data_IF_937616968416
#
_entry.id   IF_937616968416
#
_cell.length_a   1.000
_cell.length_b   1.000
_cell.length_c   1.000
_cell.angle_alpha   90.00
_cell.angle_beta   90.00
_cell.angle_gamma   90.00
#
_symmetry.space_group_name_H-M   'P 1'
#
loop_
_entity.id
_entity.type
_entity.pdbx_description
1 polymer ?
#
# COMPACT_ATOMS: atom_id res chain seq x y z
N UNK A 1 22.28 3.83 -0.97
CA UNK A 1 21.42 3.90 -1.18
C UNK A 1 20.29 4.17 0.04
N UNK A 2 20.36 2.94 1.11
CA UNK A 2 19.40 2.97 2.04
C UNK A 2 19.88 4.38 3.43
N UNK A 3 21.08 4.10 3.26
CA UNK A 3 22.09 5.00 4.51
C UNK A 3 21.93 6.13 3.99
N UNK A 4 22.02 6.89 2.65
CA UNK A 4 21.43 8.03 2.04
C UNK A 4 20.34 8.82 1.98
N UNK A 5 19.48 7.64 1.42
CA UNK A 5 18.15 8.24 1.67
C UNK A 5 17.97 8.29 3.17
N UNK A 6 17.89 7.83 4.33
CA UNK A 6 17.94 8.17 5.72
C UNK A 6 18.33 9.14 6.31
N UNK A 7 19.83 9.51 5.79
CA UNK A 7 20.88 10.72 6.22
C UNK A 7 20.07 12.21 5.68
N UNK A 8 19.52 11.95 4.61
CA UNK A 8 18.03 12.88 4.13
C UNK A 8 16.85 12.98 4.21
N UNK A 9 16.42 12.04 5.03
CA UNK A 9 15.18 11.71 6.35
C UNK A 9 13.92 11.68 5.00
N UNK A 10 14.39 11.16 3.95
CA UNK A 10 13.16 10.18 3.19
C UNK A 10 12.64 8.89 3.66
N UNK A 11 11.25 9.10 3.21
CA UNK A 11 10.44 8.04 3.40
C UNK A 11 11.38 6.65 1.94
N UNK A 12 10.51 5.41 2.22
CA UNK A 12 10.96 4.29 1.07
C UNK A 12 9.85 3.26 1.08
N UNK A 13 9.60 3.38 -0.43
CA UNK A 13 9.12 2.97 -0.75
C UNK A 13 9.95 1.00 -1.42
N UNK A 14 9.16 0.00 -1.12
CA UNK A 14 9.50 -1.47 -1.18
C UNK A 14 8.39 -2.18 -2.33
N UNK A 15 8.96 -3.14 -3.17
CA UNK A 15 7.62 -3.62 -4.03
C UNK A 15 8.25 -5.15 -3.83
N UNK A 16 8.81 -5.82 -3.02
CA UNK A 16 9.38 -7.29 -2.46
C UNK A 16 9.58 -7.28 -1.02
N UNK A 17 9.43 -8.85 -0.80
CA UNK A 17 9.93 -9.56 0.74
C UNK A 17 11.44 -8.99 0.62
N UNK A 18 11.95 -9.30 -0.35
CA UNK A 18 13.97 -8.84 -0.96
C UNK A 18 14.22 -7.94 -0.43
N UNK A 19 13.50 -6.75 -1.11
CA UNK A 19 13.86 -5.33 -0.53
C UNK A 19 13.46 -4.90 0.63
N UNK A 20 12.36 -4.86 1.26
CA UNK A 20 11.79 -5.61 2.77
C UNK A 20 12.89 -5.70 3.80
N UNK A 21 13.05 -6.69 3.03
CA UNK A 21 14.40 -7.35 4.11
C UNK A 21 15.55 -6.73 4.21
N UNK A 22 16.08 -6.22 3.06
CA UNK A 22 17.17 -5.73 2.60
C UNK A 22 17.12 -4.28 3.59
N UNK A 23 16.06 -3.40 3.59
CA UNK A 23 15.99 -2.08 3.98
C UNK A 23 15.76 -2.55 5.59
N UNK A 24 15.79 -3.55 6.14
CA UNK A 24 15.74 -4.08 7.29
C UNK A 24 16.60 -3.99 8.11
N UNK A 25 17.42 -5.15 7.20
CA UNK A 25 19.60 -5.10 7.29
C UNK A 25 19.65 -4.59 7.47
N UNK A 26 19.90 -3.38 6.79
CA UNK A 26 20.58 -1.52 6.30
C UNK A 26 20.05 -1.05 7.62
N UNK A 27 19.16 -1.28 8.48
CA UNK A 27 18.87 -0.74 9.57
C UNK A 27 17.96 0.78 9.60
N UNK A 28 17.59 0.44 8.00
CA UNK A 28 16.62 1.70 7.51
C UNK A 28 15.30 1.83 8.82
N UNK A 29 14.66 3.33 8.98
CA UNK A 29 13.46 2.93 10.34
C UNK A 29 12.53 2.70 9.00
N UNK A 30 11.79 1.53 10.17
CA UNK A 30 10.78 0.86 9.55
C UNK A 30 9.67 1.21 9.50
N UNK A 31 9.02 2.49 10.07
CA UNK A 31 8.47 3.58 10.16
C UNK A 31 7.57 4.48 9.15
N UNK A 32 9.35 4.30 8.36
CA UNK A 32 9.44 5.23 7.00
C UNK A 32 9.30 4.57 5.70
N UNK A 33 9.05 3.08 6.22
CA UNK A 33 8.90 1.89 5.13
C UNK A 33 7.48 2.01 4.47
N UNK A 34 6.91 2.13 3.37
CA UNK A 34 5.73 1.74 2.38
C UNK A 34 5.29 0.36 1.81
N UNK A 35 4.73 -0.22 1.59
CA UNK A 35 4.95 -1.49 1.07
C UNK A 35 4.34 -1.66 -0.15
N UNK A 36 4.64 -1.75 -1.21
CA UNK A 36 3.62 -1.49 -2.40
C UNK A 36 4.22 -2.89 -3.12
N UNK A 37 3.43 -3.50 -3.98
CA UNK A 37 2.95 -4.51 -4.94
C UNK A 37 2.29 -5.12 -5.25
N UNK A 38 1.37 -5.99 -6.16
CA UNK A 38 0.30 -6.54 -7.06
C UNK A 38 -0.41 -7.73 -6.10
N UNK A 39 1.01 -8.67 -5.96
CA UNK A 39 0.90 -9.69 -5.69
C UNK A 39 1.44 -9.83 -4.31
N UNK A 40 1.36 -9.62 -3.39
CA UNK A 40 1.92 -9.66 -1.87
C UNK A 40 1.95 -11.12 -1.74
N UNK A 41 2.49 -11.58 -1.35
CA UNK A 41 2.88 -12.55 -0.72
C UNK A 41 2.21 -12.89 0.75
N UNK A 42 1.33 -13.54 1.71
CA UNK A 42 0.97 -14.15 3.36
C UNK A 42 2.22 -13.73 3.58
N UNK A 43 3.22 -14.55 3.35
CA UNK A 43 4.24 -14.14 4.65
C UNK A 43 5.24 -13.04 3.97
N UNK A 44 5.32 -12.24 2.63
CA UNK A 44 5.67 -10.84 2.56
C UNK A 44 4.74 -9.88 3.93
N UNK A 45 3.89 -10.14 3.86
CA UNK A 45 2.79 -9.05 4.49
C UNK A 45 3.18 -9.64 5.84
N UNK A 46 3.11 -11.17 6.55
CA UNK A 46 3.04 -11.28 7.93
C UNK A 46 4.60 -10.56 7.79
N UNK A 47 5.60 -10.85 7.26
CA UNK A 47 6.95 -10.02 7.83
C UNK A 47 7.20 -8.47 8.17
N UNK A 48 6.03 -7.54 7.22
CA UNK A 48 5.79 -6.78 6.69
C UNK A 48 5.25 -6.07 8.36
N UNK A 49 4.29 -6.36 9.16
CA UNK A 49 3.93 -6.27 9.58
C UNK A 49 4.33 -6.81 10.97
N UNK A 50 5.20 -8.03 11.16
CA UNK A 50 5.99 -8.31 12.35
C UNK A 50 7.18 -7.28 12.63
N UNK A 51 7.65 -7.00 11.90
CA UNK A 51 8.60 -5.62 12.04
C UNK A 51 7.72 -4.35 11.88
N UNK A 52 6.50 -3.72 12.09
CA UNK A 52 5.80 -3.04 12.74
C UNK A 52 6.14 -1.46 11.09
N UNK A 53 6.35 -1.64 9.61
CA UNK A 53 6.47 -0.99 8.99
C UNK A 53 4.89 0.35 8.42
N UNK A 54 5.74 1.06 8.02
CA UNK A 54 5.23 2.48 8.16
C UNK A 54 3.67 2.19 7.87
N UNK A 55 3.33 1.33 6.30
CA UNK A 55 2.56 1.72 5.55
C UNK A 55 2.34 0.57 4.43
N UNK A 56 1.35 0.30 4.73
CA UNK A 56 1.38 -1.20 3.38
C UNK A 56 0.03 -0.51 2.14
N UNK A 57 0.36 -0.39 1.22
CA UNK A 57 -0.49 0.00 -0.20
C UNK A 57 -1.49 -0.84 -0.74
N UNK A 58 -1.97 -1.17 -0.31
CA UNK A 58 -3.06 -2.18 -1.11
C UNK A 58 -3.58 -1.81 -2.31
N UNK A 59 -3.63 -2.98 -2.85
CA UNK A 59 -3.69 -3.15 -4.46
C UNK A 59 -5.04 -3.63 -5.08
N UNK A 60 -5.47 -4.86 -3.74
CA UNK A 60 -6.64 -5.05 -4.40
C UNK A 60 -7.68 -6.03 -3.48
N UNK A 61 -8.53 -6.57 -3.61
CA UNK A 61 -9.73 -7.25 -2.27
C UNK A 61 -8.62 -8.14 -2.20
N UNK A 62 -8.13 -8.75 -2.82
CA UNK A 62 -7.62 -10.28 -1.85
C UNK A 62 -6.84 -9.83 -0.53
N UNK A 63 -5.53 -8.96 -1.13
CA UNK A 63 -4.38 -8.49 -0.20
C UNK A 63 -5.56 -8.00 0.97
N UNK A 64 -6.74 -6.90 1.00
CA UNK A 64 -7.44 -6.50 1.87
C UNK A 64 -7.70 -8.03 2.69
N UNK A 65 -8.20 -8.50 2.39
CA UNK A 65 -8.41 -10.03 3.06
C UNK A 65 -7.24 -10.31 3.65
N UNK A 66 -6.38 -10.41 3.16
CA UNK A 66 -5.14 -10.92 3.66
C UNK A 66 -4.81 -10.08 5.11
N UNK A 67 -4.72 -8.82 4.88
CA UNK A 67 -4.21 -8.19 5.87
C UNK A 67 -5.28 -8.13 7.04
N UNK A 68 -6.25 -8.04 6.87
CA UNK A 68 -7.57 -8.19 7.98
C UNK A 68 -7.18 -9.59 8.88
N UNK A 69 -6.78 -10.64 8.23
CA UNK A 69 -6.66 -11.78 8.41
C UNK A 69 -5.84 -12.24 9.36
N UNK A 70 -4.27 -11.45 8.83
CA UNK A 70 -3.06 -11.07 9.51
C UNK A 70 -3.12 -10.11 11.30
N UNK A 71 -3.84 -8.95 10.27
CA UNK A 71 -3.96 -8.07 11.48
C UNK A 71 -4.87 -8.82 12.92
N UNK A 72 -6.15 -9.44 12.63
CA UNK A 72 -6.45 -10.29 13.59
C UNK A 72 -5.51 -11.22 14.74
N UNK A 73 -5.20 -11.91 13.61
CA UNK A 73 -4.30 -13.01 14.37
C UNK A 73 -2.89 -12.30 15.15
N UNK A 74 -2.13 -11.28 14.57
CA UNK A 74 -1.65 -10.39 15.55
C UNK A 74 -1.71 -9.59 16.46
N UNK A 75 -3.00 -9.48 16.34
CA UNK A 75 -3.53 -8.13 16.85
C UNK A 75 -3.17 -6.79 16.91
N UNK A 76 -3.23 -6.68 15.59
CA UNK A 76 -2.11 -5.12 15.24
C UNK A 76 -3.21 -4.38 14.70
N UNK A 77 -3.42 -2.73 14.43
CA UNK A 77 -3.87 -2.21 13.86
C UNK A 77 -3.06 -1.69 12.45
N UNK A 78 -3.07 -2.02 11.29
CA UNK A 78 -2.11 -1.82 10.47
C UNK A 78 -2.94 -0.73 9.79
N UNK A 79 -1.83 0.19 9.48
CA UNK A 79 -1.79 1.65 8.62
C UNK A 79 -1.97 1.20 7.07
N UNK A 80 -2.52 2.01 6.35
CA UNK A 80 -3.03 1.35 5.38
C UNK A 80 -3.13 2.37 3.52
N UNK A 81 -2.47 2.84 2.79
CA UNK A 81 -3.31 2.97 1.39
C UNK A 81 -3.93 2.59 0.88
N UNK A 82 -4.48 2.81 -0.03
CA UNK A 82 -5.56 2.25 -1.14
C UNK A 82 -4.45 2.85 -2.59
N UNK A 83 -4.32 1.73 -3.35
CA UNK A 83 -3.75 2.34 -4.48
C UNK A 83 -5.05 2.40 -5.52
N UNK A 84 -5.40 3.90 -6.26
CA UNK A 84 -6.55 3.94 -6.82
C UNK A 84 -6.18 4.03 -8.26
N UNK A 85 -6.98 3.56 -8.93
CA UNK A 85 -7.05 3.76 -10.55
C UNK A 85 -7.80 4.69 -11.39
N UNK A 86 -7.05 6.11 -11.67
CA UNK A 86 -8.34 6.94 -12.26
C UNK A 86 -8.74 6.54 -13.14
N UNK A 87 -8.73 5.74 -14.22
CA UNK A 87 -8.75 5.83 -15.91
C UNK A 87 -8.23 6.63 -16.50
N UNK A 88 -6.89 7.32 -15.94
CA UNK A 88 -6.43 8.16 -16.96
C UNK A 88 -4.86 7.44 -17.31
N UNK A 89 -4.91 7.19 -18.47
CA UNK A 89 -2.96 6.83 -19.12
C UNK A 89 -2.68 7.99 -19.83
N UNK A 90 -1.60 8.06 -19.06
CA UNK A 90 -0.88 8.82 -19.48
C UNK A 90 0.02 8.72 -20.76
N UNK A 91 -0.28 9.02 -22.18
CA UNK A 91 -0.31 9.04 -23.76
C UNK A 91 1.06 9.44 -23.72
N UNK A 92 2.09 8.68 -23.71
CA UNK A 92 3.05 9.10 -24.59
C UNK A 92 3.12 7.69 -25.81
N UNK A 93 2.90 8.14 -26.73
CA UNK A 93 3.16 7.55 -27.87
C UNK A 93 1.88 6.36 -28.64
N UNK A 94 1.15 6.34 -28.97
CA UNK A 94 -0.43 5.26 -29.69
C UNK A 94 -0.18 4.00 -30.28
N UNK A 95 1.25 3.36 -30.14
CA UNK A 95 1.41 2.55 -31.07
C UNK A 95 1.46 1.32 -30.49
N UNK A 96 0.69 1.00 -29.38
CA UNK A 96 0.51 -0.88 -29.17
C UNK A 96 -0.80 -0.64 -28.18
N UNK A 97 -2.18 -0.51 -28.95
CA UNK A 97 -3.39 -0.90 -28.53
C UNK A 97 -3.83 -2.09 -29.03
N UNK A 98 -3.61 -3.18 -28.07
CA UNK A 98 -3.90 -4.69 -28.24
C UNK A 98 -3.78 -4.53 -26.78
N UNK A 99 -5.04 -4.41 -25.88
CA UNK A 99 -5.49 -4.72 -24.61
C UNK A 99 -6.15 -3.92 -24.19
N UNK A 100 -7.85 -3.80 -24.32
CA UNK A 100 -8.97 -2.97 -23.80
C UNK A 100 -8.84 -2.98 -22.06
N UNK A 101 -8.77 -1.69 -21.62
CA UNK A 101 -9.01 -1.37 -20.30
C UNK A 101 -9.62 -2.36 -19.38
N UNK A 102 -8.66 -2.82 -18.91
CA UNK A 102 -8.75 -3.36 -17.29
C UNK A 102 -6.86 -3.37 -16.67
N UNK A 103 -7.27 -1.73 -16.28
CA UNK A 103 -5.91 -2.07 -15.01
C UNK A 103 -5.78 -2.91 -14.21
N UNK A 104 -4.92 -4.06 -14.19
CA UNK A 104 -4.81 -5.02 -13.40
C UNK A 104 -4.68 -4.81 -12.11
N UNK A 105 -3.89 -3.73 -11.43
CA UNK A 105 -3.45 -3.09 -10.68
C UNK A 105 -4.53 -1.98 -10.01
N UNK A 106 -4.72 -1.54 -8.61
CA UNK A 106 -5.83 -1.41 -7.74
C UNK A 106 -6.89 -0.87 -7.98
N UNK A 107 -7.92 -0.43 -7.21
CA UNK A 107 -9.46 0.10 -7.19
C UNK A 107 -9.57 1.34 -8.17
N UNK A 108 -10.08 0.59 -9.65
CA UNK A 108 -10.68 1.61 -10.00
C UNK A 108 -11.92 2.37 -9.71
N UNK A 109 -11.77 3.58 -9.86
CA UNK A 109 -12.38 4.59 -9.37
C UNK A 109 -13.96 5.05 -10.29
N UNK A 110 -13.94 4.96 -11.63
CA UNK A 110 -15.06 4.61 -12.18
C UNK A 110 -16.22 3.84 -12.40
N UNK A 111 -15.83 2.49 -11.82
CA UNK A 111 -16.39 1.36 -11.67
C UNK A 111 -17.06 0.77 -9.89
N UNK A 112 -16.97 1.82 -9.12
CA UNK A 112 -16.98 1.96 -7.52
C UNK A 112 -16.30 0.88 -6.77
N UNK A 113 -15.13 0.16 -7.25
CA UNK A 113 -13.99 -0.44 -6.76
C UNK A 113 -13.43 0.63 -5.82
N UNK A 114 -13.41 1.71 -6.01
CA UNK A 114 -12.32 2.86 -4.69
C UNK A 114 -13.63 2.69 -3.86
N UNK A 115 -14.83 3.14 -4.09
CA UNK A 115 -15.54 3.70 -3.01
C UNK A 115 -16.10 2.73 -2.03
N UNK A 116 -16.18 0.72 -2.74
CA UNK A 116 -16.16 -0.24 -2.04
C UNK A 116 -15.19 -0.18 -0.82
N UNK A 117 -13.71 -0.55 -1.68
CA UNK A 117 -12.23 -0.52 -0.90
C UNK A 117 -12.06 0.53 0.13
N UNK A 118 -12.91 1.80 -0.23
CA UNK A 118 -12.75 2.75 1.39
C UNK A 118 -13.88 2.05 2.34
N UNK A 119 -15.05 1.83 2.40
CA UNK A 119 -15.97 1.31 3.02
C UNK A 119 -15.77 0.05 3.68
N UNK A 120 -14.78 -0.87 2.93
CA UNK A 120 -14.18 -2.07 3.60
C UNK A 120 -13.23 -1.95 4.85
N UNK A 121 -12.36 -0.33 4.43
CA UNK A 121 -11.38 -0.12 5.24
C UNK A 121 -11.65 0.79 6.86
N UNK A 122 -12.88 1.33 6.28
CA UNK A 122 -13.83 2.18 7.67
C UNK A 122 -14.03 1.09 8.33
N UNK A 123 -14.89 0.38 7.81
CA UNK A 123 -15.67 -0.74 9.08
C UNK A 123 -14.66 -1.97 9.56
N UNK A 124 -13.63 -1.57 9.49
CA UNK A 124 -12.29 -3.18 9.45
C UNK A 124 -12.04 -2.28 10.98
N UNK A 125 -11.94 -3.17 11.94
CA UNK A 125 -11.53 -2.88 13.03
C UNK A 125 -10.02 -3.03 13.79
N UNK A 126 -9.20 -3.66 12.33
CA UNK A 126 -7.83 -3.74 12.25
C UNK A 126 -6.82 -3.01 11.16
N UNK A 127 -7.65 -2.47 10.54
CA UNK A 127 -6.78 -1.90 9.27
C UNK A 127 -7.71 -0.35 9.84
N UNK A 128 -6.14 0.87 9.70
CA UNK A 128 -6.56 2.31 9.57
C UNK A 128 -5.42 2.76 8.56
N UNK A 129 -6.66 3.44 8.42
CA UNK A 129 -6.22 4.64 6.42
C UNK A 129 -5.06 5.19 7.17
N UNK A 130 -3.82 5.39 6.49
CA UNK A 130 -2.54 6.05 6.52
C UNK A 130 -3.31 7.63 6.38
N UNK A 131 -2.87 8.60 7.57
CA UNK A 131 -2.62 9.76 7.52
C UNK A 131 -1.48 10.14 8.43
N UNK A 132 -0.91 11.24 7.13
CA UNK A 132 0.35 11.88 7.20
C UNK A 132 0.31 12.74 8.25
N UNK A 133 1.05 13.13 9.19
CA UNK A 133 1.00 14.33 10.37
C UNK A 133 1.01 15.39 9.84
N UNK A 134 1.63 15.57 8.56
CA UNK A 134 1.64 16.91 7.68
C UNK A 134 0.13 17.50 6.96
N UNK A 135 -1.15 16.20 7.10
CA UNK A 135 -2.27 16.58 6.28
C UNK A 135 -2.76 17.49 7.15
N UNK A 136 -3.12 18.57 6.37
CA UNK A 136 -4.16 19.50 6.20
C UNK A 136 -5.29 18.84 6.19
N UNK A 137 -6.20 19.10 7.41
CA UNK A 137 -8.00 18.67 7.69
C UNK A 137 -8.59 18.66 6.60
N UNK A 138 -8.62 17.69 5.30
CA UNK A 138 -9.70 17.60 5.16
C UNK A 138 -10.48 16.74 5.24
N UNK A 139 -11.38 17.28 6.47
CA UNK A 139 -12.52 16.50 7.21
C UNK A 139 -13.55 17.32 6.72
N UNK A 140 -14.05 17.46 5.31
CA UNK A 140 -15.75 18.01 4.90
C UNK A 140 -16.07 17.25 3.76
N UNK A 141 -16.57 16.32 3.63
CA UNK A 141 -17.50 15.79 2.51
C UNK A 141 -18.78 15.15 3.11
#
# INVERSE_FOLDING_TARGET
MFQLAKEEGLSLDVVSGGELHTAICAGFPVEKIHFHGNNKSREELKMALEHGIGCIVIDNFYEMKLIEQLGQELSKKIKVLLRITPGVEAHTHDYITTGQEDSKFGFDLHNGQADEAVKQVLGSEVIELFRSPLSYRFTNF
#
